data_IF_288390847582
#
_entry.id   IF_288390847582
#
_cell.length_a   1.000
_cell.length_b   1.000
_cell.length_c   1.000
_cell.angle_alpha   90.00
_cell.angle_beta   90.00
_cell.angle_gamma   90.00
#
_symmetry.space_group_name_H-M   'P 1'
#
loop_
_entity.id
_entity.type
_entity.pdbx_description
1 polymer ?
#
# COMPACT_ATOMS: atom_id res chain seq x y z
N UNK A 1 68.37 -11.96 -23.01
CA UNK A 1 69.32 -11.56 -22.05
C UNK A 1 68.77 -9.75 -22.11
N UNK A 2 67.86 -9.63 -21.02
CA UNK A 2 67.58 -8.22 -20.65
C UNK A 2 68.50 -6.94 -20.13
N UNK A 3 69.13 -5.80 -20.60
CA UNK A 3 70.19 -5.21 -20.37
C UNK A 3 69.30 -4.60 -19.04
N UNK A 4 70.39 -4.32 -18.09
CA UNK A 4 70.86 -3.89 -16.79
C UNK A 4 70.01 -2.80 -16.85
N UNK A 5 69.74 -2.12 -18.23
CA UNK A 5 69.63 -0.40 -17.94
C UNK A 5 68.08 -0.10 -18.04
N UNK A 6 67.36 -1.38 -18.81
CA UNK A 6 65.90 -1.87 -18.85
C UNK A 6 65.29 -1.87 -17.32
N UNK A 7 65.74 -2.30 -16.50
CA UNK A 7 65.31 -2.55 -15.00
C UNK A 7 65.24 -0.99 -14.36
N UNK A 8 66.30 0.08 -15.01
CA UNK A 8 65.71 1.45 -14.28
C UNK A 8 64.97 2.30 -14.95
N UNK A 9 64.53 2.46 -16.18
CA UNK A 9 63.84 2.95 -17.19
C UNK A 9 62.06 2.13 -16.88
N UNK A 10 62.08 2.31 -15.45
CA UNK A 10 60.39 1.51 -15.39
C UNK A 10 59.71 2.34 -16.18
N UNK A 11 59.59 2.64 -17.04
CA UNK A 11 58.60 3.74 -17.97
C UNK A 11 58.45 2.80 -19.06
N UNK A 12 56.86 2.53 -19.15
CA UNK A 12 56.01 1.43 -19.92
C UNK A 12 55.50 0.54 -19.09
N UNK A 13 55.03 0.25 -18.28
CA UNK A 13 54.49 -0.94 -17.91
C UNK A 13 53.04 -0.59 -16.93
N UNK A 14 53.31 0.70 -16.12
CA UNK A 14 52.81 1.22 -15.16
C UNK A 14 51.18 1.77 -15.55
N UNK A 15 51.25 2.68 -17.19
CA UNK A 15 50.21 3.69 -17.37
C UNK A 15 48.58 2.59 -17.33
N UNK A 16 48.55 1.60 -18.29
CA UNK A 16 47.72 0.92 -18.31
C UNK A 16 46.96 -0.05 -17.69
N UNK A 17 47.71 -0.62 -16.59
CA UNK A 17 47.54 -1.18 -15.11
C UNK A 17 46.76 -0.47 -14.51
N UNK A 18 47.34 1.30 -14.21
CA UNK A 18 46.30 2.58 -13.30
C UNK A 18 44.67 2.45 -14.25
N UNK A 19 45.02 2.78 -14.88
CA UNK A 19 43.95 2.88 -16.26
C UNK A 19 42.43 2.01 -15.68
N UNK A 20 43.05 0.51 -15.65
CA UNK A 20 41.72 -0.10 -15.94
C UNK A 20 42.11 -0.17 -14.31
N UNK A 21 42.31 -0.54 -13.25
CA UNK A 21 42.28 0.30 -12.02
C UNK A 21 40.95 1.12 -11.69
N UNK A 22 40.77 2.30 -11.95
CA UNK A 22 40.46 3.55 -12.27
C UNK A 22 38.73 3.16 -12.86
N UNK A 23 38.89 2.68 -14.00
CA UNK A 23 37.73 1.88 -14.79
C UNK A 23 37.32 1.45 -13.71
N UNK A 24 37.74 0.08 -13.35
CA UNK A 24 36.96 -0.85 -12.38
C UNK A 24 36.69 -0.02 -10.76
N UNK A 25 37.18 0.81 -10.30
CA UNK A 25 36.52 1.97 -9.04
C UNK A 25 35.57 2.63 -9.37
N UNK A 26 35.31 2.95 -10.73
CA UNK A 26 34.47 4.32 -11.35
C UNK A 26 33.40 3.39 -11.80
N UNK A 27 33.39 1.87 -12.15
CA UNK A 27 32.02 1.47 -12.41
C UNK A 27 31.58 0.73 -11.14
N UNK A 28 32.59 0.58 -10.16
CA UNK A 28 31.91 0.20 -8.92
C UNK A 28 30.96 1.22 -8.16
N UNK A 29 32.00 2.23 -7.82
CA UNK A 29 31.16 3.81 -7.23
C UNK A 29 30.03 3.78 -7.93
N UNK A 30 29.63 3.54 -9.44
CA UNK A 30 28.72 4.10 -10.18
C UNK A 30 27.05 3.14 -9.92
N UNK A 31 27.83 2.02 -9.75
CA UNK A 31 26.53 0.99 -9.28
C UNK A 31 26.13 0.99 -8.18
N UNK A 32 27.01 1.21 -7.42
CA UNK A 32 26.58 1.71 -5.56
C UNK A 32 25.95 3.05 -5.62
N UNK A 33 26.71 4.05 -6.33
CA UNK A 33 25.91 4.94 -6.21
C UNK A 33 24.12 4.78 -6.94
N UNK A 34 24.02 4.42 -7.60
CA UNK A 34 22.74 3.61 -8.31
C UNK A 34 22.11 3.00 -7.39
N UNK A 35 22.60 1.92 -6.81
CA UNK A 35 21.48 1.33 -6.18
C UNK A 35 21.20 2.35 -4.91
N UNK A 36 22.14 2.96 -3.72
CA UNK A 36 21.83 3.63 -3.01
C UNK A 36 20.86 4.32 -3.36
N UNK A 37 20.89 5.15 -4.19
CA UNK A 37 19.66 6.54 -4.70
C UNK A 37 18.42 5.22 -4.70
N UNK A 38 18.61 4.58 -5.59
CA UNK A 38 17.63 3.60 -5.48
C UNK A 38 16.58 3.50 -4.47
N UNK A 39 17.54 2.81 -3.50
CA UNK A 39 17.29 2.06 -2.12
C UNK A 39 16.53 3.46 -1.14
N UNK A 40 17.09 4.30 -1.05
CA UNK A 40 16.57 5.76 -0.83
C UNK A 40 15.08 6.12 -1.27
N UNK A 41 14.95 6.11 -2.52
CA UNK A 41 13.84 6.62 -3.53
C UNK A 41 12.97 5.33 -2.81
N UNK A 42 12.56 4.30 -3.01
CA UNK A 42 11.68 2.86 -3.07
C UNK A 42 11.14 3.02 -1.07
N UNK A 43 12.36 3.28 0.18
CA UNK A 43 12.43 3.61 1.60
C UNK A 43 11.29 5.05 1.48
N UNK A 44 11.56 5.80 0.73
CA UNK A 44 10.79 7.25 0.96
C UNK A 44 9.62 7.11 0.39
N UNK A 45 9.36 6.41 -0.94
CA UNK A 45 7.89 6.25 -1.09
C UNK A 45 7.44 5.22 -0.54
N UNK A 46 7.88 4.26 0.19
CA UNK A 46 6.93 3.37 1.00
C UNK A 46 6.57 4.18 2.54
N UNK A 47 7.48 4.84 3.15
CA UNK A 47 7.31 5.85 4.15
C UNK A 47 5.51 6.70 3.45
N UNK A 48 5.95 7.39 2.10
CA UNK A 48 4.86 8.29 1.89
C UNK A 48 3.32 7.55 2.18
N UNK A 49 3.65 5.96 0.78
CA UNK A 49 2.34 4.91 1.05
C UNK A 49 1.71 4.89 2.37
N UNK A 50 2.51 4.90 3.48
CA UNK A 50 1.88 4.28 4.73
C UNK A 50 1.40 5.12 5.35
N UNK A 51 2.27 6.63 5.59
CA UNK A 51 1.75 8.00 5.95
C UNK A 51 0.26 8.32 5.30
N UNK A 52 0.24 8.53 4.05
CA UNK A 52 -0.79 8.75 2.92
C UNK A 52 -1.94 8.23 3.84
N UNK A 53 -3.04 9.18 4.76
CA UNK A 53 -4.31 8.98 5.12
C UNK A 53 -5.09 8.22 3.64
N UNK A 54 -5.80 6.88 4.05
CA UNK A 54 -6.34 6.30 3.14
C UNK A 54 -8.30 7.04 3.12
N UNK A 55 -8.62 8.28 4.14
CA UNK A 55 -9.56 8.59 3.95
C UNK A 55 -10.82 7.62 4.76
N UNK A 56 -10.16 6.57 5.82
CA UNK A 56 -11.17 6.44 6.03
C UNK A 56 -11.28 6.09 7.69
N UNK A 57 -11.30 5.55 9.28
CA UNK A 57 -10.95 4.87 10.43
C UNK A 57 -10.47 3.66 9.96
N UNK A 58 -9.04 3.34 10.21
CA UNK A 58 -8.46 2.06 10.51
C UNK A 58 -8.19 1.58 11.45
N UNK A 59 -7.57 2.53 12.52
CA UNK A 59 -7.33 2.03 14.38
C UNK A 59 -8.61 1.88 14.73
N UNK A 60 -8.93 0.58 15.65
CA UNK A 60 -9.67 0.20 16.53
C UNK A 60 -11.12 -0.58 15.61
N UNK A 61 -10.50 -0.50 14.29
CA UNK A 61 -11.49 -1.03 13.78
C UNK A 61 -11.58 -3.10 13.33
N UNK A 62 -12.34 -4.12 13.16
CA UNK A 62 -12.21 -5.05 13.53
C UNK A 62 -13.44 -5.80 11.83
N UNK A 63 -12.24 -6.40 10.82
CA UNK A 63 -13.61 -6.96 10.30
C UNK A 63 -13.67 -8.65 10.47
N UNK A 64 -14.44 -9.42 10.82
CA UNK A 64 -14.98 -10.71 11.47
C UNK A 64 -16.13 -11.30 10.40
N UNK A 65 -15.66 -12.64 9.74
CA UNK A 65 -16.19 -13.35 9.46
C UNK A 65 -16.96 -14.20 10.48
N UNK A 66 -18.19 -14.26 10.80
CA UNK A 66 -18.67 -14.54 11.61
C UNK A 66 -20.09 -15.57 11.51
N UNK A 67 -20.40 -15.28 9.98
CA UNK A 67 -21.49 -16.67 9.70
C UNK A 67 -20.72 -17.55 8.61
N UNK A 68 -20.75 -18.41 8.36
CA UNK A 68 -20.24 -19.61 7.77
C UNK A 68 -21.06 -20.35 6.24
N UNK A 69 -22.18 -20.37 7.30
CA UNK A 69 -23.31 -21.08 6.22
C UNK A 69 -23.56 -20.11 5.28
N UNK A 70 -23.69 -20.70 3.53
CA UNK A 70 -23.53 -19.89 2.28
C UNK A 70 -25.23 -19.71 1.93
N UNK A 71 -24.78 -18.11 1.68
CA UNK A 71 -26.09 -17.44 1.18
C UNK A 71 -26.41 -18.26 -0.15
N UNK A 72 -26.58 -19.59 -0.38
CA UNK A 72 -26.98 -20.26 -1.45
C UNK A 72 -28.31 -20.51 -1.16
N UNK A 73 -29.25 -19.63 -1.86
CA UNK A 73 -30.59 -19.92 -1.96
C UNK A 73 -31.08 -20.91 -3.16
N UNK A 74 -29.78 -21.33 -3.66
CA UNK A 74 -30.40 -22.90 -4.96
C UNK A 74 -30.79 -23.78 -4.55
N UNK A 75 -30.73 -24.20 -3.22
CA UNK A 75 -31.19 -25.48 -2.30
C UNK A 75 -31.91 -24.51 -1.22
N UNK A 76 -33.24 -24.01 -1.35
CA UNK A 76 -34.18 -23.72 -0.50
C UNK A 76 -34.40 -24.41 0.26
N UNK A 77 -34.14 -24.61 1.66
CA UNK A 77 -34.30 -25.29 3.01
C UNK A 77 -34.81 -24.48 4.26
N UNK A 78 -36.47 -24.27 4.42
CA UNK A 78 -36.60 -23.86 5.56
C UNK A 78 -36.21 -24.10 6.56
N UNK A 79 -35.64 -24.83 7.06
CA UNK A 79 -34.99 -25.33 8.55
C UNK A 79 -33.46 -24.34 8.45
N UNK A 80 -32.62 -24.82 7.37
CA UNK A 80 -31.20 -24.27 7.14
C UNK A 80 -31.41 -22.04 7.12
N UNK A 81 -32.36 -22.34 6.53
CA UNK A 81 -33.00 -20.54 6.54
C UNK A 81 -32.95 -20.40 8.09
N UNK A 82 -33.83 -20.83 8.68
CA UNK A 82 -34.04 -20.48 9.97
C UNK A 82 -33.17 -20.98 10.98
N UNK A 83 -32.48 -21.48 10.75
CA UNK A 83 -31.43 -22.02 11.85
C UNK A 83 -29.97 -20.55 11.69
N UNK A 84 -29.91 -20.37 10.56
CA UNK A 84 -29.11 -19.16 9.93
C UNK A 84 -29.05 -17.96 10.70
N UNK A 85 -30.85 -17.45 10.96
CA UNK A 85 -31.44 -16.31 11.17
C UNK A 85 -31.40 -16.74 12.91
N UNK A 86 -31.31 -17.95 12.97
CA UNK A 86 -31.09 -17.88 14.91
C UNK A 86 -29.93 -17.22 15.44
N UNK A 87 -28.66 -17.92 14.58
CA UNK A 87 -28.19 -17.49 14.63
C UNK A 87 -27.35 -15.84 14.43
N UNK A 88 -27.30 -15.49 13.61
CA UNK A 88 -27.87 -14.16 13.02
C UNK A 88 -28.05 -13.16 14.43
N UNK A 89 -29.23 -13.73 14.91
CA UNK A 89 -30.00 -12.58 16.05
C UNK A 89 -29.31 -13.10 17.35
N UNK A 90 -28.45 -14.08 17.63
CA UNK A 90 -27.85 -14.50 18.72
C UNK A 90 -26.65 -13.53 18.74
N UNK A 91 -25.75 -13.65 17.96
CA UNK A 91 -24.80 -13.11 17.31
C UNK A 91 -24.94 -11.37 17.45
N UNK A 92 -25.66 -11.24 17.18
CA UNK A 92 -25.87 -9.65 17.17
C UNK A 92 -26.49 -9.02 18.49
N UNK A 93 -26.91 -9.96 19.35
CA UNK A 93 -27.59 -9.94 20.47
C UNK A 93 -26.46 -9.44 21.55
N UNK A 94 -25.51 -10.50 21.00
CA UNK A 94 -24.29 -10.90 21.90
C UNK A 94 -23.40 -9.26 21.71
N UNK A 95 -23.14 -9.31 20.24
CA UNK A 95 -22.66 -7.76 19.83
C UNK A 95 -22.99 -6.45 20.93
N UNK A 96 -24.27 -6.38 20.39
CA UNK A 96 -25.04 -5.38 21.62
C UNK A 96 -24.31 -5.47 22.77
N UNK A 97 -24.63 -6.53 23.64
CA UNK A 97 -24.05 -6.52 24.91
C UNK A 97 -22.62 -6.21 25.42
N UNK A 98 -21.55 -5.99 24.59
CA UNK A 98 -20.15 -5.63 24.36
C UNK A 98 -19.95 -4.59 24.54
N UNK A 99 -19.49 -3.87 25.87
CA UNK A 99 -19.50 -2.46 26.09
C UNK A 99 -18.26 -1.73 25.61
N UNK A 100 -17.28 -2.76 25.38
CA UNK A 100 -16.39 -2.70 24.69
C UNK A 100 -16.36 -1.79 22.94
N UNK A 101 -17.83 -2.74 22.38
CA UNK A 101 -18.10 -1.79 21.04
C UNK A 101 -18.69 -1.07 20.95
N UNK A 102 -18.40 -0.03 19.90
CA UNK A 102 -18.88 1.42 19.89
C UNK A 102 -20.05 1.26 18.77
N UNK A 103 -19.66 0.47 17.76
CA UNK A 103 -20.71 0.76 16.49
C UNK A 103 -20.40 -0.57 15.81
N UNK A 104 -21.28 -1.44 15.13
CA UNK A 104 -20.88 -2.78 14.01
C UNK A 104 -22.37 -2.56 13.08
N UNK A 105 -21.67 -3.27 12.10
CA UNK A 105 -22.72 -3.69 11.19
C UNK A 105 -22.58 -4.97 10.33
N UNK A 106 -23.12 -5.37 9.68
CA UNK A 106 -22.72 -7.01 9.12
C UNK A 106 -23.04 -6.71 7.79
N UNK A 107 -21.84 -6.83 6.40
CA UNK A 107 -21.96 -6.49 5.23
C UNK A 107 -21.59 -7.60 4.31
N UNK A 108 -21.72 -7.84 2.59
CA UNK A 108 -21.09 -8.99 2.17
C UNK A 108 -19.89 -9.07 2.19
N UNK A 109 -19.44 -7.63 1.98
CA UNK A 109 -17.71 -7.60 1.76
C UNK A 109 -16.60 -6.91 2.98
N UNK A 110 -15.44 -6.96 2.81
CA UNK A 110 -14.74 -5.86 3.45
C UNK A 110 -14.74 -4.41 2.91
N UNK A 111 -14.37 -3.62 3.68
CA UNK A 111 -14.12 -2.71 3.30
C UNK A 111 -12.84 -2.29 1.78
N UNK A 112 -11.92 -3.19 2.17
CA UNK A 112 -11.11 -3.09 1.68
C UNK A 112 -10.89 -4.24 0.53
N UNK A 113 -10.25 -4.00 -0.99
CA UNK A 113 -10.21 -4.88 -2.25
C UNK A 113 -11.64 -5.26 -2.58
N UNK A 114 -12.84 -5.15 -2.44
CA UNK A 114 -13.82 -5.20 -2.78
C UNK A 114 -13.93 -4.79 -4.64
N UNK A 115 -14.27 -5.98 -5.12
CA UNK A 115 -15.12 -5.72 -6.75
C UNK A 115 -16.37 -6.14 -7.09
N UNK A 116 -17.13 -5.04 -7.06
CA UNK A 116 -18.35 -5.97 -7.63
C UNK A 116 -19.00 -4.51 -8.37
N UNK A 117 -18.64 -4.86 -9.32
CA UNK A 117 -18.64 -3.87 -10.75
C UNK A 117 -20.73 -3.82 -11.24
N UNK A 118 -21.03 -2.87 -11.21
CA UNK A 118 -22.56 -2.76 -11.97
C UNK A 118 -22.53 -1.61 -12.68
N UNK A 119 -23.33 -2.17 -13.77
CA UNK A 119 -23.68 -1.21 -15.25
C UNK A 119 -24.80 -0.03 -14.62
N UNK A 120 -24.49 1.28 -14.34
CA UNK A 120 -25.40 1.80 -14.30
C UNK A 120 -25.83 2.69 -15.44
N UNK A 121 -27.41 3.29 -15.14
CA UNK A 121 -27.59 4.77 -16.33
C UNK A 121 -28.32 5.70 -16.07
N UNK A 122 -28.23 7.21 -16.16
CA UNK A 122 -29.07 8.35 -15.74
C UNK A 122 -30.38 7.89 -16.01
N UNK A 123 -31.23 7.02 -16.90
CA UNK A 123 -32.27 6.72 -17.35
C UNK A 123 -32.63 6.57 -19.06
N UNK A 124 -33.37 6.65 -19.72
CA UNK A 124 -33.60 6.38 -21.33
C UNK A 124 -32.61 6.93 -22.15
N UNK A 125 -32.14 6.75 -22.83
CA UNK A 125 -31.08 7.61 -23.24
C UNK A 125 -29.52 7.67 -22.93
N UNK A 126 -29.67 7.29 -21.50
CA UNK A 126 -28.52 8.06 -20.98
C UNK A 126 -26.91 6.84 -20.99
N UNK A 127 -25.92 7.01 -21.21
CA UNK A 127 -24.69 6.26 -20.96
C UNK A 127 -24.57 4.94 -20.35
N UNK A 128 -24.23 4.26 -19.83
CA UNK A 128 -23.63 3.40 -19.31
C UNK A 128 -22.47 3.88 -18.41
N UNK A 129 -22.80 3.25 -17.28
CA UNK A 129 -21.48 3.87 -16.16
C UNK A 129 -21.22 2.62 -15.59
N UNK A 130 -20.04 2.04 -15.93
CA UNK A 130 -19.73 0.69 -14.81
C UNK A 130 -18.93 1.27 -13.34
N UNK A 131 -19.56 1.27 -12.54
CA UNK A 131 -18.34 1.50 -11.43
C UNK A 131 -19.30 0.13 -10.18
N UNK A 132 -18.34 0.35 -9.12
CA UNK A 132 -18.51 -0.16 -8.04
C UNK A 132 -19.60 -0.01 -7.04
N UNK A 133 -20.17 -1.13 -7.19
CA UNK A 133 -21.68 -1.14 -6.05
C UNK A 133 -20.96 -2.32 -4.44
N UNK A 134 -21.13 -1.33 -3.52
CA UNK A 134 -21.34 -1.83 -1.85
C UNK A 134 -22.77 -1.61 -1.76
N UNK A 135 -22.94 -2.78 -0.78
CA UNK A 135 -23.84 -3.13 0.18
C UNK A 135 -23.57 -2.52 0.97
N UNK A 136 -24.51 -1.35 1.87
CA UNK A 136 -23.81 -0.92 3.29
C UNK A 136 -25.06 -0.96 3.99
N UNK A 137 -24.61 -0.26 5.31
CA UNK A 137 -25.87 -0.20 6.05
C UNK A 137 -25.68 1.36 6.65
N UNK A 138 -26.11 2.25 6.99
CA UNK A 138 -26.01 3.52 8.35
C UNK A 138 -24.95 3.54 9.10
N UNK A 139 -24.83 2.83 9.38
CA UNK A 139 -23.83 2.12 10.56
C UNK A 139 -22.14 1.75 9.72
N UNK A 140 -21.79 1.48 8.62
CA UNK A 140 -20.88 1.89 8.11
C UNK A 140 -20.32 2.90 7.94
N UNK A 141 -20.92 4.15 7.55
CA UNK A 141 -20.18 5.33 7.77
C UNK A 141 -19.87 6.08 8.89
N UNK A 142 -20.33 5.22 9.97
CA UNK A 142 -20.09 5.61 10.97
C UNK A 142 -18.67 5.40 11.81
N UNK A 143 -18.64 3.77 11.43
CA UNK A 143 -17.48 2.71 11.49
C UNK A 143 -16.53 3.33 10.96
N UNK A 144 -16.56 3.80 9.62
CA UNK A 144 -15.50 4.12 9.26
C UNK A 144 -15.18 5.58 9.20
N UNK A 145 -16.05 6.55 9.70
CA UNK A 145 -15.54 8.07 9.63
C UNK A 145 -16.06 8.39 8.63
N UNK A 146 -16.44 8.10 7.62
CA UNK A 146 -16.30 8.63 6.13
C UNK A 146 -17.58 10.02 5.73
N UNK A 147 -16.78 10.99 5.44
CA UNK A 147 -17.06 12.44 6.18
C UNK A 147 -18.53 12.44 4.81
N UNK A 148 -19.76 13.04 5.17
CA UNK A 148 -21.01 13.27 4.27
C UNK A 148 -20.40 14.97 3.83
N UNK A 149 -20.70 14.70 2.80
CA UNK A 149 -19.81 15.95 1.92
C UNK A 149 -21.15 16.92 1.52
N UNK A 150 -22.62 16.35 1.03
CA UNK A 150 -23.76 16.34 1.01
C UNK A 150 -24.87 15.64 1.34
N UNK A 151 -25.97 15.93 1.11
CA UNK A 151 -27.42 15.09 1.58
C UNK A 151 -27.20 14.60 2.72
N UNK A 152 -28.02 13.72 3.09
CA UNK A 152 -28.40 12.97 4.25
C UNK A 152 -28.31 11.33 4.10
N UNK A 153 -27.48 10.74 5.14
CA UNK A 153 -27.78 9.21 4.65
C UNK A 153 -29.46 8.97 5.48
N UNK A 154 -29.79 8.49 5.14
CA UNK A 154 -31.16 8.14 5.31
C UNK A 154 -31.10 7.05 6.62
N UNK A 155 -31.98 7.38 7.49
CA UNK A 155 -32.02 6.15 9.11
C UNK A 155 -33.56 5.05 8.05
N UNK A 156 -32.85 4.27 7.84
CA UNK A 156 -33.43 2.99 7.35
C UNK A 156 -34.31 2.11 8.33
N UNK A 157 -35.79 1.37 7.77
CA UNK A 157 -36.78 0.81 9.02
C UNK A 157 -36.06 -0.47 8.65
N UNK A 158 -36.31 -1.50 8.91
CA UNK A 158 -36.94 -2.74 8.84
C UNK A 158 -37.64 -3.42 7.57
N UNK A 159 -38.57 -1.81 7.62
CA UNK A 159 -40.21 -2.25 6.76
C UNK A 159 -40.05 -1.57 5.76
N UNK A 160 -38.98 -0.67 5.47
CA UNK A 160 -38.27 0.31 4.57
C UNK A 160 -38.01 -0.44 3.34
N UNK A 161 -38.96 -0.34 2.31
CA UNK A 161 -38.37 -1.06 0.80
C UNK A 161 -37.79 0.06 0.39
N UNK A 162 -37.41 1.15 -0.06
CA UNK A 162 -36.95 1.91 -0.92
C UNK A 162 -35.56 2.04 -0.73
N UNK A 163 -34.63 1.93 -1.53
CA UNK A 163 -33.40 1.67 -1.86
C UNK A 163 -33.09 3.35 -2.04
N UNK A 164 -32.02 3.32 -1.05
CA UNK A 164 -31.34 4.47 -1.67
C UNK A 164 -29.78 4.46 -2.19
N UNK A 165 -29.35 5.04 -3.03
CA UNK A 165 -28.02 5.01 -3.25
C UNK A 165 -27.02 6.34 -2.75
N UNK A 166 -26.37 5.64 -2.39
CA UNK A 166 -24.92 7.15 -1.93
C UNK A 166 -24.04 6.94 -2.90
N UNK A 167 -23.13 8.13 -3.25
CA UNK A 167 -22.33 7.73 -4.18
C UNK A 167 -21.21 9.00 -2.91
N UNK A 168 -19.79 8.18 -4.20
CA UNK A 168 -18.68 9.36 -3.46
C UNK A 168 -18.16 10.47 -4.39
N UNK A 169 -17.84 11.12 -4.06
CA UNK A 169 -17.30 12.30 -5.06
C UNK A 169 -16.93 11.74 -6.31
N UNK A 170 -15.46 11.07 -6.55
CA UNK A 170 -15.81 10.32 -8.03
C UNK A 170 -16.62 10.01 -8.81
N UNK A 171 -17.58 9.41 -8.22
CA UNK A 171 -18.75 8.55 -8.98
C UNK A 171 -19.43 9.79 -9.51
N UNK A 172 -19.90 10.50 -8.49
CA UNK A 172 -20.38 12.01 -9.09
C UNK A 172 -19.95 12.31 -10.55
N UNK A 173 -18.58 12.99 -9.91
CA UNK A 173 -17.72 13.71 -11.02
C UNK A 173 -17.87 12.74 -12.31
N UNK A 174 -17.62 11.35 -12.40
CA UNK A 174 -17.85 10.41 -13.61
C UNK A 174 -19.16 10.48 -14.05
N UNK A 175 -19.92 10.27 -13.34
CA UNK A 175 -21.58 10.65 -13.75
C UNK A 175 -21.96 12.06 -14.43
N UNK A 176 -20.69 13.27 -13.80
CA UNK A 176 -20.82 14.60 -14.36
C UNK A 176 -22.32 15.24 -13.90
N UNK A 177 -22.76 14.51 -12.64
CA UNK A 177 -23.39 15.34 -11.17
C UNK A 177 -22.51 16.52 -10.57
N UNK A 178 -23.39 17.81 -10.18
CA UNK A 178 -22.60 18.59 -9.35
C UNK A 178 -23.10 18.54 -7.93
N UNK A 179 -24.11 18.23 -8.11
CA UNK A 179 -25.28 17.97 -6.52
C UNK A 179 -26.08 16.64 -6.63
N UNK A 180 -26.30 16.52 -5.74
CA UNK A 180 -26.65 15.03 -5.23
C UNK A 180 -28.55 15.59 -5.71
N UNK A 181 -29.04 16.84 -5.37
CA UNK A 181 -30.36 16.75 -5.81
C UNK A 181 -30.78 16.76 -7.23
N UNK A 182 -31.44 15.89 -7.54
CA UNK A 182 -31.93 15.21 -8.30
C UNK A 182 -31.27 14.23 -9.39
N UNK A 183 -30.19 13.77 -8.68
CA UNK A 183 -29.43 12.65 -9.18
C UNK A 183 -29.98 11.40 -8.99
N UNK A 184 -30.12 10.61 -10.19
CA UNK A 184 -30.63 9.27 -9.77
C UNK A 184 -30.19 8.13 -10.82
N UNK A 185 -30.17 6.95 -10.46
CA UNK A 185 -29.89 6.03 -11.35
C UNK A 185 -30.20 4.97 -11.51
N UNK A 186 -30.47 4.05 -12.74
CA UNK A 186 -30.96 2.76 -12.93
C UNK A 186 -29.94 1.81 -13.22
N UNK A 187 -30.01 0.81 -11.94
CA UNK A 187 -29.16 -0.36 -12.19
C UNK A 187 -29.72 -1.49 -13.06
N UNK A 188 -28.76 -1.06 -14.16
CA UNK A 188 -29.33 -2.36 -15.22
C UNK A 188 -28.99 -3.62 -15.17
N UNK A 189 -27.95 -3.98 -14.69
CA UNK A 189 -27.90 -5.57 -14.73
C UNK A 189 -29.01 -5.94 -13.19
N UNK A 190 -29.77 -5.25 -12.62
CA UNK A 190 -30.87 -5.45 -12.07
C UNK A 190 -32.38 -5.34 -12.75
N UNK A 191 -32.44 -4.44 -13.95
CA UNK A 191 -33.29 -4.62 -14.84
C UNK A 191 -33.26 -5.50 -15.45
N UNK A 192 -32.37 -6.60 -16.10
CA UNK A 192 -32.58 -7.51 -17.27
C UNK A 192 -32.99 -8.52 -16.37
N UNK A 193 -33.03 -8.68 -14.88
CA UNK A 193 -33.90 -9.78 -14.23
C UNK A 193 -35.21 -8.86 -14.06
N UNK A 194 -35.25 -7.79 -13.58
CA UNK A 194 -36.40 -7.09 -12.97
C UNK A 194 -37.01 -5.69 -13.80
N UNK A 195 -37.60 -5.93 -15.02
CA UNK A 195 -37.63 -4.73 -16.12
C UNK A 195 -38.13 -3.76 -15.48
N UNK A 196 -39.25 -3.81 -14.21
CA UNK A 196 -39.69 -3.01 -13.64
C UNK A 196 -39.08 -1.55 -12.83
N UNK A 197 -37.59 -2.51 -12.46
CA UNK A 197 -36.75 -1.59 -11.59
C UNK A 197 -36.59 -0.12 -12.17
N UNK A 198 -36.80 0.58 -11.05
CA UNK A 198 -37.10 2.38 -11.36
C UNK A 198 -36.04 2.88 -11.32
N UNK A 199 -35.80 4.42 -11.31
CA UNK A 199 -34.49 4.88 -11.22
C UNK A 199 -34.60 4.89 -9.70
N UNK A 200 -33.44 5.32 -9.13
CA UNK A 200 -33.10 5.19 -7.29
C UNK A 200 -32.41 6.59 -7.16
N UNK A 201 -32.99 7.74 -6.00
CA UNK A 201 -32.02 8.61 -5.99
C UNK A 201 -31.08 8.86 -5.35
N UNK A 202 -30.34 9.36 -5.52
CA UNK A 202 -28.97 9.48 -4.55
C UNK A 202 -28.86 10.47 -3.57
N UNK A 203 -28.88 9.98 -2.34
CA UNK A 203 -29.61 10.80 -1.05
C UNK A 203 -28.37 11.62 -0.55
N UNK A 204 -27.24 11.23 -0.63
CA UNK A 204 -26.20 11.58 0.14
C UNK A 204 -24.77 11.69 -0.92
N UNK A 205 -24.20 12.58 -0.80
CA UNK A 205 -22.87 12.48 -1.41
C UNK A 205 -21.33 12.57 -0.47
N UNK A 206 -20.56 11.22 -0.51
CA UNK A 206 -19.43 10.75 0.90
C UNK A 206 -18.25 11.34 0.09
N UNK A 207 -17.58 11.40 1.26
CA UNK A 207 -15.70 11.78 0.70
C UNK A 207 -15.02 10.44 0.23
N UNK A 208 -14.26 10.79 -0.97
CA UNK A 208 -13.50 9.47 -1.53
C UNK A 208 -12.79 8.66 -0.65
N UNK A 209 -12.32 7.28 -0.84
CA UNK A 209 -11.23 6.95 0.33
C UNK A 209 -10.27 5.63 -0.70
N UNK A 210 -9.72 5.48 -0.27
CA UNK A 210 -8.19 4.50 -1.01
C UNK A 210 -9.02 3.27 -0.77
N UNK A 211 -10.03 2.39 -1.55
CA UNK A 211 -10.18 1.03 -1.18
C UNK A 211 -8.98 0.39 -1.78
N UNK A 212 -8.28 0.57 -1.96
CA UNK A 212 -7.38 -0.38 -2.44
C UNK A 212 -5.86 0.77 -2.63
N UNK A 213 -4.58 -0.20 -3.14
CA UNK A 213 -3.50 0.84 -3.58
C UNK A 213 -3.16 1.92 -3.83
N UNK A 214 -2.37 2.66 -3.13
CA UNK A 214 -3.09 4.34 -3.85
C UNK A 214 -2.46 4.61 -5.30
N UNK A 215 -1.73 3.44 -5.71
CA UNK A 215 -1.41 3.79 -7.31
C UNK A 215 -2.93 3.72 -7.98
N UNK A 216 -3.39 2.90 -8.22
CA UNK A 216 -4.79 2.62 -9.01
C UNK A 216 -5.66 3.84 -8.92
N UNK A 217 -5.49 4.60 -7.67
CA UNK A 217 -6.54 5.99 -7.87
C UNK A 217 -7.76 5.36 -7.20
N UNK A 218 -8.31 6.72 -7.18
CA UNK A 218 -9.92 6.37 -5.98
C UNK A 218 -10.63 6.30 -7.22
N UNK A 219 -11.52 5.05 -6.68
CA UNK A 219 -12.60 4.50 -7.76
C UNK A 219 -14.21 4.86 -7.44
N UNK A 220 -14.78 5.14 -8.88
CA UNK A 220 -16.34 5.73 -8.51
C UNK A 220 -17.05 4.32 -7.98
N UNK A 221 -17.67 4.90 -6.65
CA UNK A 221 -18.35 3.67 -5.84
C UNK A 221 -19.59 4.41 -5.37
N UNK A 222 -20.53 3.60 -5.71
CA UNK A 222 -21.79 3.85 -5.25
C UNK A 222 -22.20 2.62 -4.17
N UNK A 223 -22.61 3.13 -3.13
CA UNK A 223 -22.68 2.74 -1.69
C UNK A 223 -25.14 2.59 -1.82
N UNK A 224 -24.92 1.02 -2.15
CA UNK A 224 -26.28 0.86 -2.36
C UNK A 224 -26.89 0.30 -0.57
N UNK A 225 -27.65 1.15 -0.25
CA UNK A 225 -27.88 1.09 1.50
C UNK A 225 -29.02 -0.10 1.55
N UNK A 226 -28.97 -0.93 2.64
CA UNK A 226 -29.72 -1.81 2.84
C UNK A 226 -30.26 -1.79 4.75
N UNK A 227 -31.44 -2.10 4.74
CA UNK A 227 -31.89 -1.85 5.93
C UNK A 227 -31.86 -3.06 7.04
N UNK A 228 -30.76 -4.49 6.74
CA UNK A 228 -30.41 -4.92 7.45
C UNK A 228 -29.29 -5.59 7.15
N UNK A 229 -29.12 -6.16 8.81
CA UNK A 229 -27.33 -6.76 8.45
C UNK A 229 -27.70 -8.30 7.78
N UNK A 230 -27.01 -8.41 6.36
CA UNK A 230 -27.38 -9.50 5.45
C UNK A 230 -25.92 -9.80 4.91
N UNK A 231 -24.79 -9.70 5.86
CA UNK A 231 -23.73 -9.82 5.54
C UNK A 231 -22.50 -11.03 6.08
N UNK A 232 -21.55 -11.74 5.75
CA UNK A 232 -21.31 -12.96 6.36
C UNK A 232 -20.09 -12.12 7.04
N UNK A 233 -19.79 -10.40 6.87
CA UNK A 233 -18.61 -9.79 7.48
C UNK A 233 -19.25 -9.25 8.26
N UNK A 234 -18.97 -8.98 9.89
CA UNK A 234 -18.92 -8.12 10.63
C UNK A 234 -17.70 -7.05 10.69
N UNK A 235 -18.14 -5.93 10.10
CA UNK A 235 -17.32 -4.44 10.68
C UNK A 235 -17.80 -3.67 11.95
N UNK A 236 -16.68 -3.79 12.85
CA UNK A 236 -16.83 -3.41 14.60
C UNK A 236 -15.59 -2.24 14.68
N UNK A 237 -16.65 -1.38 15.33
CA UNK A 237 -15.85 -0.21 15.67
C UNK A 237 -15.10 -0.50 17.21
N UNK A 238 -14.31 -0.44 17.78
CA UNK A 238 -14.02 -0.52 19.30
C UNK A 238 -14.01 0.49 19.85
N UNK A 239 -13.73 0.86 20.95
CA UNK A 239 -13.41 1.82 21.79
C UNK A 239 -12.23 1.88 21.89
N UNK A 240 -11.36 3.39 21.96
CA UNK A 240 -10.02 3.34 21.97
C UNK A 240 -9.33 2.31 22.71
N UNK A 241 -8.00 1.48 21.97
CA UNK A 241 -7.50 0.55 22.73
C UNK A 241 -7.82 -0.60 23.09
N UNK A 242 -9.45 -0.87 22.86
CA UNK A 242 -10.03 -1.87 23.41
C UNK A 242 -10.16 -3.21 22.27
N UNK A 243 -9.28 -2.85 21.07
CA UNK A 243 -9.34 -4.65 19.99
C UNK A 243 -9.36 -5.57 20.56
N UNK A 244 -8.21 -6.04 21.29
CA UNK A 244 -7.71 -7.16 22.06
C UNK A 244 -8.61 -7.34 22.98
N UNK A 245 -9.15 -6.85 23.91
CA UNK A 245 -10.74 -7.24 24.31
C UNK A 245 -11.99 -7.48 23.64
N UNK A 246 -12.36 -6.88 22.44
CA UNK A 246 -13.11 -7.15 21.44
C UNK A 246 -12.64 -8.36 21.26
N UNK A 247 -11.30 -8.79 20.17
CA UNK A 247 -11.19 -9.57 19.59
C UNK A 247 -11.50 -11.12 20.28
N UNK A 248 -11.00 -11.15 22.24
CA UNK A 248 -11.28 -11.95 22.63
C UNK A 248 -12.72 -12.40 23.23
N UNK A 249 -13.46 -10.97 23.29
CA UNK A 249 -14.99 -11.64 23.52
C UNK A 249 -15.66 -12.19 21.92
N UNK A 250 -15.03 -11.55 21.14
CA UNK A 250 -15.53 -12.35 19.92
C UNK A 250 -15.21 -14.10 19.64
N UNK A 251 -14.15 -14.22 20.34
CA UNK A 251 -13.97 -15.93 20.45
C UNK A 251 -14.83 -16.73 20.80
N UNK A 252 -15.47 -15.66 22.56
CA UNK A 252 -16.31 -16.16 23.24
C UNK A 252 -17.58 -17.04 22.51
N UNK A 253 -18.09 -15.54 21.60
CA UNK A 253 -18.92 -15.44 20.62
C UNK A 253 -19.02 -16.44 19.76
N UNK A 254 -17.76 -17.17 19.11
CA UNK A 254 -17.36 -17.99 17.98
C UNK A 254 -17.82 -19.56 19.30
N UNK A 255 -16.87 -19.18 20.21
CA UNK A 255 -17.48 -20.56 20.84
C UNK A 255 -18.54 -21.05 20.97
N UNK A 256 -19.29 -20.11 21.41
CA UNK A 256 -20.82 -20.38 22.43
C UNK A 256 -21.71 -20.24 20.88
N UNK A 257 -21.16 -20.03 19.88
CA UNK A 257 -22.23 -20.54 18.54
C UNK A 257 -21.96 -21.72 17.69
N UNK A 258 -20.48 -21.95 17.63
CA UNK A 258 -20.11 -22.73 16.89
C UNK A 258 -19.13 -23.51 17.73
N UNK A 259 -19.08 -23.67 18.84
CA UNK A 259 -18.03 -24.33 19.52
C UNK A 259 -16.79 -24.69 19.52
N UNK A 260 -16.45 -23.24 18.48
CA UNK A 260 -14.77 -23.01 18.11
C UNK A 260 -13.98 -22.02 18.51
N UNK A 261 -12.94 -21.73 19.15
CA UNK A 261 -12.73 -20.34 19.21
C UNK A 261 -11.76 -19.79 18.00
N UNK A 262 -12.05 -20.42 16.73
CA UNK A 262 -11.09 -20.23 15.61
C UNK A 262 -11.86 -19.49 14.87
N UNK A 263 -11.96 -18.39 14.57
CA UNK A 263 -12.73 -17.77 13.48
C UNK A 263 -11.95 -16.45 12.58
N UNK A 264 -12.14 -16.40 11.15
CA UNK A 264 -11.83 -15.67 10.36
C UNK A 264 -11.69 -13.81 10.96
N UNK A 265 -10.45 -13.21 11.12
CA UNK A 265 -10.95 -11.62 11.46
C UNK A 265 -9.65 -11.34 11.05
N UNK A 266 -9.60 -9.89 10.77
CA UNK A 266 -8.65 -8.96 10.33
C UNK A 266 -8.62 -7.72 10.95
N UNK A 267 -7.72 -6.95 11.20
CA UNK A 267 -7.55 -5.31 11.71
C UNK A 267 -7.77 -4.22 10.21
N UNK A 268 -8.45 -3.43 10.16
CA UNK A 268 -8.28 -2.64 9.01
C UNK A 268 -6.89 -1.94 8.55
N UNK A 269 -6.32 -1.78 9.94
CA UNK A 269 -4.95 -0.97 9.92
C UNK A 269 -4.01 -2.40 9.17
N UNK A 270 -4.47 -3.45 9.69
CA UNK A 270 -3.23 -4.58 9.05
C UNK A 270 -3.59 -4.74 7.65
N UNK A 271 -4.49 -4.74 7.22
CA UNK A 271 -4.85 -5.16 5.59
C UNK A 271 -4.41 -3.91 4.75
N UNK A 272 -4.58 -2.55 5.26
CA UNK A 272 -4.11 -1.59 4.75
C UNK A 272 -2.50 -2.08 4.60
N UNK A 273 -1.85 -2.23 5.69
CA UNK A 273 -0.22 -2.76 5.46
C UNK A 273 0.07 -3.81 4.84
N UNK A 274 -1.00 -4.97 4.49
CA UNK A 274 -0.65 -6.01 3.48
C UNK A 274 -0.84 -5.14 1.93
N UNK A 275 -1.29 -4.28 1.91
CA UNK A 275 -1.81 -3.52 0.33
C UNK A 275 -0.35 -3.00 0.04
N UNK A 276 0.89 -2.60 0.51
CA UNK A 276 2.03 -2.35 0.77
C UNK A 276 3.16 -3.12 1.09
N UNK A 277 2.86 -4.64 1.17
CA UNK A 277 3.52 -5.52 1.38
C UNK A 277 4.84 -6.12 0.11
N UNK A 278 3.90 -5.59 -0.60
CA UNK A 278 5.37 -5.43 -2.38
C UNK A 278 6.33 -4.65 -1.81
N UNK A 279 5.36 -3.38 -2.27
CA UNK A 279 6.44 -2.45 -2.30
C UNK A 279 7.60 -2.82 -0.99
N UNK A 280 7.43 -2.87 0.23
CA UNK A 280 7.68 -2.74 1.50
C UNK A 280 9.06 -3.91 1.13
N UNK A 281 8.97 -5.14 0.40
CA UNK A 281 9.34 -6.30 -0.07
C UNK A 281 10.56 -6.04 -0.87
N UNK A 282 10.03 -5.07 -1.67
CA UNK A 282 10.83 -4.24 -3.15
C UNK A 282 11.92 -3.31 -2.31
N UNK A 283 11.60 -2.55 -1.25
CA UNK A 283 12.66 -1.48 -0.94
C UNK A 283 13.66 -1.93 0.16
N UNK A 284 13.17 -3.52 0.75
CA UNK A 284 13.67 -4.48 1.67
C UNK A 284 15.21 -4.76 0.70
N UNK A 285 14.54 -5.67 -0.65
CA UNK A 285 15.64 -5.93 -1.34
C UNK A 285 16.96 -4.74 -2.09
N UNK A 286 16.26 -4.26 -1.98
CA UNK A 286 16.77 -2.81 -2.47
C UNK A 286 18.11 -2.19 -1.21
N UNK A 287 17.25 -2.38 -0.36
CA UNK A 287 17.96 -1.86 1.08
C UNK A 287 19.53 -2.93 1.62
N UNK A 288 18.86 -4.24 0.96
CA UNK A 288 20.18 -5.24 1.38
C UNK A 288 20.96 -4.78 -0.12
N UNK A 289 21.34 -5.00 -0.92
CA UNK A 289 21.79 -5.09 -2.14
C UNK A 289 22.50 -3.55 -1.80
N UNK A 290 21.83 -2.12 -1.55
CA UNK A 290 22.93 -1.15 -1.61
C UNK A 290 23.90 -1.39 -0.03
N UNK A 291 23.21 -2.06 0.94
CA UNK A 291 24.36 -2.12 1.94
C UNK A 291 25.50 -3.27 1.36
N UNK A 292 25.19 -4.01 0.90
CA UNK A 292 26.28 -5.19 0.32
C UNK A 292 27.05 -4.43 -0.41
N UNK A 293 26.50 -3.97 -1.67
CA UNK A 293 27.22 -2.58 -2.75
C UNK A 293 28.29 -1.64 -1.93
N UNK A 294 27.73 -1.18 -0.87
CA UNK A 294 28.70 -0.33 0.26
C UNK A 294 29.64 -0.76 0.81
N UNK A 295 29.46 -2.62 1.53
CA UNK A 295 30.58 -3.05 1.79
C UNK A 295 31.66 -3.80 0.63
N UNK A 296 31.26 -4.16 -0.62
CA UNK A 296 32.32 -4.22 -1.58
C UNK A 296 32.61 -3.43 -2.01
N UNK A 297 32.53 -1.89 -1.80
CA UNK A 297 33.13 -0.50 -2.32
C UNK A 297 34.33 -0.03 -0.70
N UNK A 298 33.95 -0.41 0.07
CA UNK A 298 34.89 -0.50 1.15
C UNK A 298 36.07 -1.41 1.48
N UNK A 299 35.73 -2.17 0.71
CA UNK A 299 36.73 -3.75 0.17
C UNK A 299 37.70 -3.41 -0.74
N UNK A 300 37.04 -3.18 -2.18
CA UNK A 300 37.38 -2.20 -2.55
C UNK A 300 38.89 -1.86 -2.54
N UNK A 301 38.37 -0.74 -2.28
CA UNK A 301 38.94 0.68 -1.75
C UNK A 301 40.10 0.71 -1.04
N UNK A 302 39.88 -0.45 0.03
CA UNK A 302 40.84 -0.51 1.25
C UNK A 302 42.03 -1.40 0.71
N UNK A 303 41.47 -2.33 -0.32
CA UNK A 303 42.31 -3.75 -0.91
C UNK A 303 43.60 -2.46 -1.93
N UNK A 304 42.62 -1.55 -2.92
CA UNK A 304 43.84 -0.48 -3.87
C UNK A 304 44.35 0.57 -3.47
N UNK A 305 43.81 1.30 -2.00
CA UNK A 305 44.27 1.51 -1.40
C UNK A 305 45.79 1.25 -0.53
N UNK A 306 45.93 0.07 0.19
CA UNK A 306 47.07 -0.62 0.44
C UNK A 306 48.18 -0.42 -0.74
N UNK A 307 47.59 -0.94 -1.62
CA UNK A 307 48.14 -1.41 -2.69
C UNK A 307 49.06 -0.07 -3.72
N UNK A 308 48.88 0.95 -3.44
CA UNK A 308 49.20 2.32 -3.42
C UNK A 308 49.93 2.64 -2.93
N UNK A 309 49.94 2.89 -1.61
CA UNK A 309 50.40 2.86 -0.29
C UNK A 309 51.86 2.22 -0.93
N UNK A 310 51.89 0.84 -1.06
CA UNK A 310 53.16 0.06 -1.30
C UNK A 310 53.75 0.13 -2.66
N UNK A 311 53.37 0.79 -3.32
CA UNK A 311 53.62 1.51 -4.44
C UNK A 311 54.60 2.77 -4.73
N UNK A 312 54.17 3.07 -3.88
CA UNK A 312 54.78 4.65 -3.38
C UNK A 312 55.38 4.71 -1.85
N UNK A 313 55.65 3.86 -1.28
CA UNK A 313 56.65 3.85 -0.32
C UNK A 313 57.95 4.65 -0.23
N UNK A 314 58.54 4.61 -1.14
CA UNK A 314 59.78 5.63 -1.12
C UNK A 314 59.52 6.70 -1.40
N UNK A 315 58.45 7.18 -2.32
CA UNK A 315 58.12 8.39 -2.88
C UNK A 315 57.56 9.49 -1.19
N UNK A 316 56.45 8.81 -0.67
CA UNK A 316 56.28 8.66 0.79
C UNK A 316 57.20 8.79 1.79
N UNK A 317 57.79 7.74 1.86
CA UNK A 317 59.18 8.18 2.83
C UNK A 317 59.78 9.26 2.54
N UNK A 318 60.60 10.02 1.29
CA UNK A 318 61.33 11.32 0.92
C UNK A 318 60.62 12.16 1.66
N UNK A 319 59.23 12.37 0.86
CA UNK A 319 58.41 13.86 1.37
C UNK A 319 58.45 13.66 2.90
N UNK A 320 58.36 12.76 3.57
CA UNK A 320 58.55 12.91 5.43
C UNK A 320 59.48 12.91 5.37
N UNK A 321 60.70 12.72 5.30
CA UNK A 321 61.79 13.21 5.85
C UNK A 321 62.50 14.26 4.97
N UNK A 322 61.21 15.10 4.44
CA UNK A 322 61.60 16.46 3.86
C UNK A 322 60.39 17.34 4.71
N UNK A 323 59.75 16.88 5.59
CA UNK A 323 59.24 17.58 6.79
C UNK A 323 57.44 17.77 6.01
N UNK A 324 57.09 16.93 4.49
CA UNK A 324 55.63 16.88 4.65
C UNK A 324 55.31 16.77 5.85
N UNK A 325 53.84 17.04 5.90
CA UNK A 325 53.11 16.97 7.19
C UNK A 325 51.85 15.78 6.43
N UNK A 326 51.23 14.86 7.47
CA UNK A 326 49.70 14.26 7.15
C UNK A 326 49.09 14.45 6.22
N UNK A 327 48.58 15.33 6.28
CA UNK A 327 47.47 16.44 5.56
C UNK A 327 48.10 16.37 4.17
N UNK A 328 49.14 16.19 3.63
CA UNK A 328 49.47 16.60 1.89
C UNK A 328 49.76 14.93 1.83
N UNK A 329 50.23 14.44 2.97
CA UNK A 329 49.79 12.71 2.06
C UNK A 329 48.81 12.12 2.13
N UNK A 330 47.95 12.64 2.81
CA UNK A 330 46.27 12.13 2.48
C UNK A 330 45.96 12.82 1.22
N UNK A 331 46.09 14.26 1.14
CA UNK A 331 45.57 14.85 -0.09
C UNK A 331 46.29 13.92 -1.44
N UNK A 332 47.50 13.82 -1.08
CA UNK A 332 48.09 12.92 -2.36
C UNK A 332 47.41 11.83 -2.85
N UNK A 333 46.82 11.00 -1.96
CA UNK A 333 46.90 9.65 -1.89
C UNK A 333 45.16 9.61 -2.36
N UNK A 334 44.57 10.46 -1.61
CA UNK A 334 43.56 10.34 -2.14
C UNK A 334 42.20 11.59 -3.17
N UNK A 335 43.25 12.31 -3.00
CA UNK A 335 42.78 13.50 -4.39
C UNK A 335 41.93 12.61 -5.94
N UNK A 336 42.88 11.45 -6.34
CA UNK A 336 42.40 10.65 -7.12
C UNK A 336 41.10 10.37 -7.25
N UNK A 337 40.84 9.68 -5.65
CA UNK A 337 39.45 8.94 -5.73
C UNK A 337 38.30 9.24 -5.75
N UNK A 338 39.12 10.97 -4.89
CA UNK A 338 37.75 11.61 -4.70
C UNK A 338 37.03 12.07 -5.65
N UNK A 339 38.26 12.31 -7.15
CA UNK A 339 37.91 12.57 -8.10
C UNK A 339 36.92 11.50 -8.64
N UNK A 340 37.06 10.13 -8.84
CA UNK A 340 36.52 9.25 -9.62
C UNK A 340 34.97 8.82 -8.82
N UNK A 341 35.36 9.34 -7.75
CA UNK A 341 33.79 8.88 -6.75
C UNK A 341 32.56 10.15 -7.42
N UNK A 342 33.50 11.84 -7.21
CA UNK A 342 32.53 13.20 -7.99
C UNK A 342 31.78 12.49 -8.86
N UNK A 343 32.93 11.88 -10.35
CA UNK A 343 32.48 11.94 -11.79
C UNK A 343 31.39 9.94 -11.58
N UNK A 344 31.32 9.24 -10.97
CA UNK A 344 30.85 8.52 -10.62
C UNK A 344 29.43 8.69 -10.38
N UNK A 345 29.58 9.84 -9.28
CA UNK A 345 28.31 10.07 -9.08
C UNK A 345 27.28 10.79 -9.86
N UNK A 346 28.32 12.08 -10.72
CA UNK A 346 27.85 12.37 -11.78
C UNK A 346 26.95 11.27 -12.73
N UNK A 347 27.43 10.83 -13.07
CA UNK A 347 27.05 9.83 -13.48
C UNK A 347 26.44 8.87 -13.47
N UNK A 348 25.91 8.43 -11.71
CA UNK A 348 24.91 7.41 -11.55
C UNK A 348 23.46 8.41 -10.88
N UNK A 349 23.60 9.69 -11.07
CA UNK A 349 22.36 10.03 -10.95
C UNK A 349 21.30 10.54 -11.45
N UNK A 350 21.33 10.85 -12.95
CA UNK A 350 21.11 10.77 -14.20
C UNK A 350 20.74 9.02 -14.43
N UNK A 351 20.89 8.43 -14.34
CA UNK A 351 20.54 6.97 -14.73
C UNK A 351 19.65 6.45 -13.47
N UNK A 352 19.73 6.86 -12.72
CA UNK A 352 18.61 6.56 -11.41
C UNK A 352 17.71 7.21 -11.74
N UNK A 353 17.69 8.40 -12.13
CA UNK A 353 16.15 9.33 -12.48
C UNK A 353 15.65 8.46 -13.27
N UNK A 354 16.56 7.88 -14.16
CA UNK A 354 15.35 7.53 -15.65
C UNK A 354 15.14 6.32 -14.72
N UNK A 355 15.66 5.14 -14.44
CA UNK A 355 15.42 3.73 -13.72
C UNK A 355 14.05 4.08 -13.16
N UNK A 356 14.01 5.10 -12.32
CA UNK A 356 12.93 5.66 -11.21
C UNK A 356 11.80 6.06 -12.01
N UNK A 357 11.87 6.91 -12.61
CA UNK A 357 10.84 7.42 -14.25
C UNK A 357 10.35 6.54 -14.56
N UNK A 358 11.15 5.78 -15.27
CA UNK A 358 10.67 4.52 -16.20
C UNK A 358 9.64 3.28 -15.09
N UNK A 359 10.01 3.44 -13.75
CA UNK A 359 9.17 2.23 -12.50
C UNK A 359 8.19 3.22 -12.62
N UNK A 360 7.97 4.98 -12.27
CA UNK A 360 7.15 5.41 -12.17
C UNK A 360 5.71 5.77 -12.57
N UNK A 361 6.26 5.75 -14.12
CA UNK A 361 4.97 6.40 -15.26
C UNK A 361 4.22 5.10 -15.65
#
# INVERSE_FOLDING_TARGET
>A
RKLPIDSIRGIGVTNHRLGTRMVFLFTQYAITFLLVIVSLYFNKHLSFLLDTDPGIRTEDVIEAKLIYESNDYSTYNPEIIQERQKRIAHIENMLNQCPDIEVWTAVPWYVLGFDYLTNFSKGEGGGMYNMNQMLVTPEFFQIFEIPILEGTIPKTHPNDRTNYLIANRTAMKTLGYTTCEGAALINEDMRRFMPQTQSTVISAVVEDYFDRHISEGIRPIVFNMTNYNNGDVYQIACQKGKTQSVVDYLKKVEKEVYGSEDFEYSLVSERIKKLYEEDKRIADIYATFAGIAILIICLGLFGISLFDIRQRYREIAIRKAHGAGMKDLYQLLFKKYLLVLGVSFVVAVPLAYYLIHQYTA
#
